data_IF_605674624174
#
_entry.id   IF_605674624174
#
_cell.length_a   1.000
_cell.length_b   1.000
_cell.length_c   1.000
_cell.angle_alpha   90.00
_cell.angle_beta   90.00
_cell.angle_gamma   90.00
#
_symmetry.space_group_name_H-M   'P 1'
#
loop_
_entity.id
_entity.type
_entity.pdbx_description
1 polymer ?
#
# COMPACT_ATOMS: atom_id res chain seq x y z
N UNK A 1 -7.71 11.13 12.94
CA UNK A 1 -6.39 11.54 13.07
C UNK A 1 -5.82 10.45 14.12
N UNK A 2 -4.62 9.88 13.84
CA UNK A 2 -4.08 9.18 15.10
C UNK A 2 -3.24 9.53 15.99
N UNK A 3 -2.62 9.35 17.00
CA UNK A 3 -2.16 9.90 18.41
C UNK A 3 -1.24 10.92 18.04
N UNK A 4 -0.66 10.75 17.28
CA UNK A 4 0.68 12.16 17.06
C UNK A 4 -0.07 13.29 15.67
N UNK A 5 -1.11 12.78 15.44
CA UNK A 5 -1.60 13.36 13.94
C UNK A 5 -1.16 13.13 12.82
N UNK A 6 0.20 12.50 12.65
CA UNK A 6 0.80 12.78 11.38
C UNK A 6 -0.19 11.96 10.11
N UNK A 7 -1.44 11.10 10.57
CA UNK A 7 -2.03 10.31 10.07
C UNK A 7 -3.41 10.47 9.94
N UNK A 8 -3.91 10.64 8.55
CA UNK A 8 -5.44 10.88 8.48
C UNK A 8 -6.45 9.60 8.28
N UNK A 9 -7.54 9.79 8.95
CA UNK A 9 -8.69 8.50 8.62
C UNK A 9 -9.77 9.28 8.58
N UNK A 10 -10.31 8.33 7.23
CA UNK A 10 -11.82 9.17 6.22
C UNK A 10 -12.54 8.00 6.56
N UNK A 11 -13.77 8.64 6.90
CA UNK A 11 -14.90 7.98 7.14
C UNK A 11 -16.20 8.19 6.35
N UNK A 12 -16.72 7.58 6.07
CA UNK A 12 -17.54 8.08 4.47
C UNK A 12 -19.16 8.10 5.75
N UNK A 13 -20.35 9.12 5.31
CA UNK A 13 -21.64 9.29 6.07
C UNK A 13 -22.19 7.64 6.87
N UNK A 14 -21.86 6.79 5.87
CA UNK A 14 -22.40 5.51 6.15
C UNK A 14 -21.28 4.40 6.28
N UNK A 15 -20.93 4.84 7.35
CA UNK A 15 -19.57 4.03 7.72
C UNK A 15 -18.41 3.82 7.13
N UNK A 16 -18.75 3.64 6.01
CA UNK A 16 -17.46 2.69 5.34
C UNK A 16 -16.07 3.60 5.50
N UNK A 17 -14.80 2.56 5.86
CA UNK A 17 -13.44 3.54 6.50
C UNK A 17 -12.91 3.54 4.72
N UNK A 18 -12.33 4.23 4.45
CA UNK A 18 -11.41 4.91 3.17
C UNK A 18 -9.93 4.74 3.73
N UNK A 19 -9.75 3.44 3.54
CA UNK A 19 -8.33 3.04 3.51
C UNK A 19 -7.08 4.07 2.82
N UNK A 20 -6.08 4.12 3.29
CA UNK A 20 -5.19 5.46 3.00
C UNK A 20 -4.53 4.84 1.26
N UNK A 21 -4.62 3.96 0.94
CA UNK A 21 -4.38 3.64 -0.36
C UNK A 21 -6.03 4.37 -1.69
N UNK A 22 -6.31 3.96 -0.80
CA UNK A 22 -8.40 4.38 -1.68
C UNK A 22 -7.93 6.11 -1.43
N UNK A 23 -7.86 6.63 -0.53
CA UNK A 23 -7.39 8.45 0.17
C UNK A 23 -6.25 8.55 -1.32
N UNK A 24 -4.99 7.73 -1.53
CA UNK A 24 -4.31 8.39 -2.38
C UNK A 24 -4.98 8.20 -4.11
N UNK A 25 -5.60 7.39 -4.00
CA UNK A 25 -6.47 7.93 -5.68
C UNK A 25 -6.79 9.23 -6.11
N UNK A 26 -7.53 9.84 -4.88
CA UNK A 26 -8.03 11.09 -5.14
C UNK A 26 -6.56 12.42 -4.92
N UNK A 27 -5.80 12.06 -3.83
CA UNK A 27 -4.63 13.02 -4.09
C UNK A 27 -3.34 12.74 -5.20
N UNK A 28 -3.70 11.29 -5.91
CA UNK A 28 -3.03 11.48 -7.17
C UNK A 28 -3.72 11.99 -7.97
N UNK A 29 -4.75 12.11 -8.43
CA UNK A 29 -5.79 12.39 -9.34
C UNK A 29 -5.75 14.41 -9.12
N UNK A 30 -5.87 14.55 -7.88
CA UNK A 30 -5.78 16.14 -7.38
C UNK A 30 -4.15 16.50 -8.12
N UNK A 31 -3.33 16.03 -7.80
CA UNK A 31 -1.90 16.27 -8.23
C UNK A 31 -1.54 16.30 -9.23
N UNK A 32 -1.62 15.46 -9.84
CA UNK A 32 -1.58 14.51 -11.59
C UNK A 32 -2.25 15.94 -12.56
N UNK A 33 -3.14 16.39 -12.12
CA UNK A 33 -4.11 17.27 -12.89
C UNK A 33 -3.18 18.87 -13.10
N UNK A 34 -1.95 18.92 -11.73
CA UNK A 34 -1.22 20.17 -11.93
C UNK A 34 0.29 19.98 -12.41
N UNK A 35 0.80 18.60 -11.93
CA UNK A 35 1.89 17.93 -12.27
C UNK A 35 2.04 16.41 -13.32
N UNK A 36 1.25 16.84 -14.57
CA UNK A 36 1.15 15.38 -15.51
C UNK A 36 2.34 14.97 -15.46
N UNK A 37 2.58 13.71 -16.00
CA UNK A 37 3.73 13.11 -15.99
C UNK A 37 4.56 12.88 -13.94
N UNK A 38 3.85 13.10 -12.97
CA UNK A 38 4.74 13.24 -12.40
C UNK A 38 4.68 11.68 -11.56
N UNK A 39 5.90 11.45 -10.73
CA UNK A 39 5.74 9.65 -10.16
C UNK A 39 5.54 9.79 -8.78
N UNK A 40 4.39 9.25 -9.09
CA UNK A 40 3.52 8.93 -7.04
C UNK A 40 4.25 7.57 -6.63
N UNK A 41 4.61 7.81 -5.55
CA UNK A 41 5.39 6.39 -5.05
C UNK A 41 4.10 6.22 -3.46
N UNK A 42 4.24 4.73 -3.67
CA UNK A 42 3.48 4.13 -2.81
C UNK A 42 4.23 2.74 -2.34
N UNK A 43 3.76 2.32 -1.29
CA UNK A 43 4.30 0.96 -0.30
C UNK A 43 4.05 -0.10 -0.98
N UNK A 44 4.72 -1.26 -1.03
CA UNK A 44 3.83 -2.66 -1.35
C UNK A 44 3.16 -3.42 -0.50
N UNK A 45 2.40 -2.89 0.42
CA UNK A 45 1.12 -2.89 1.32
C UNK A 45 0.09 -2.45 0.75
N UNK A 46 -0.56 -1.28 -0.81
CA UNK A 46 -0.77 -0.83 -1.02
C UNK A 46 -1.78 -1.34 -2.12
N UNK A 47 -3.07 -1.55 -2.18
CA UNK A 47 -3.84 -1.77 -3.17
C UNK A 47 -3.62 -1.77 -4.57
N UNK A 48 -3.74 -2.84 -5.21
CA UNK A 48 -2.91 -3.50 -6.70
C UNK A 48 -3.89 -2.37 -7.47
N UNK A 49 -4.77 -1.72 -7.52
CA UNK A 49 -5.57 -0.76 -7.96
C UNK A 49 -5.30 0.80 -7.92
N UNK A 50 -4.48 0.89 -7.06
CA UNK A 50 -3.36 2.43 -7.22
C UNK A 50 -2.78 2.58 -8.56
N UNK A 51 -1.81 1.95 -8.78
CA UNK A 51 -1.39 1.80 -10.26
C UNK A 51 -1.92 2.11 -11.29
N UNK A 52 -2.80 1.47 -11.28
CA UNK A 52 -3.80 1.82 -12.73
C UNK A 52 -4.31 3.37 -12.88
N UNK A 53 -4.97 3.29 -11.11
CA UNK A 53 -5.44 4.72 -10.85
C UNK A 53 -4.46 5.63 -11.49
N UNK A 54 -3.92 5.49 -10.72
CA UNK A 54 -2.40 6.68 -11.04
C UNK A 54 -1.81 6.92 -12.78
N UNK A 55 -1.94 5.58 -13.37
CA UNK A 55 -1.48 5.72 -14.83
C UNK A 55 -2.99 6.25 -15.29
N UNK A 56 -4.25 6.06 -15.13
CA UNK A 56 -5.23 6.50 -16.02
C UNK A 56 -5.03 7.95 -15.59
N UNK A 57 -4.71 8.81 -14.48
CA UNK A 57 -4.22 10.21 -14.23
C UNK A 57 -3.05 10.83 -14.67
N UNK A 58 -2.56 9.74 -15.62
CA UNK A 58 -1.05 10.19 -16.77
C UNK A 58 -0.15 10.26 -15.14
N UNK A 59 0.32 10.01 -14.43
CA UNK A 59 1.25 9.67 -13.72
C UNK A 59 1.68 8.86 -13.56
N UNK A 60 3.19 8.51 -13.26
CA UNK A 60 4.36 7.13 -13.14
C UNK A 60 3.64 6.53 -11.94
N UNK A 61 3.28 5.40 -11.80
CA UNK A 61 3.23 4.47 -10.57
C UNK A 61 4.50 4.15 -10.13
N UNK A 62 4.99 4.40 -8.92
CA UNK A 62 6.19 3.53 -8.43
C UNK A 62 6.00 2.77 -7.21
N UNK A 63 5.89 1.37 -7.35
CA UNK A 63 5.81 0.91 -6.00
C UNK A 63 7.49 0.90 -5.28
N UNK A 64 7.20 1.01 -3.76
CA UNK A 64 8.55 0.85 -3.33
C UNK A 64 8.36 0.61 -1.81
N UNK A 65 9.52 0.14 -1.23
CA UNK A 65 9.99 0.05 0.34
C UNK A 65 9.17 0.40 1.49
N UNK A 66 8.29 -0.34 1.91
CA UNK A 66 7.58 -0.08 3.49
C UNK A 66 8.36 1.11 4.32
N UNK A 67 8.27 2.25 4.48
CA UNK A 67 8.79 3.23 5.91
C UNK A 67 8.70 4.24 5.15
N UNK A 68 8.48 5.42 5.77
CA UNK A 68 8.28 6.72 5.23
C UNK A 68 9.47 7.70 4.92
N UNK A 69 10.96 7.26 5.98
CA UNK A 69 11.93 7.96 5.42
C UNK A 69 12.66 7.10 4.36
N UNK A 70 12.26 6.05 3.87
CA UNK A 70 12.64 5.64 2.84
C UNK A 70 11.61 6.24 1.46
N UNK A 71 10.87 6.62 1.43
CA UNK A 71 9.87 6.84 0.54
C UNK A 71 9.91 8.39 0.50
N UNK A 72 10.15 9.01 1.40
CA UNK A 72 10.98 10.29 1.06
C UNK A 72 12.20 10.51 0.98
N UNK A 73 13.29 9.78 0.86
CA UNK A 73 14.50 9.78 0.63
C UNK A 73 14.27 9.43 -1.03
N UNK A 74 13.51 8.63 -1.45
CA UNK A 74 13.53 8.39 -3.11
C UNK A 74 12.95 9.11 -3.88
N UNK A 75 11.80 10.22 -3.44
CA UNK A 75 11.18 11.66 -4.12
C UNK A 75 12.30 12.40 -3.87
N UNK A 76 13.16 12.60 -2.97
CA UNK A 76 14.23 13.49 -2.76
C UNK A 76 15.18 13.14 -4.02
N UNK A 77 15.73 11.61 -4.22
CA UNK A 77 16.50 10.84 -5.54
C UNK A 77 15.79 11.14 -6.45
N UNK A 78 14.14 11.37 -6.90
CA UNK A 78 13.59 11.39 -8.44
C UNK A 78 13.97 13.05 -8.63
N UNK A 79 13.95 13.87 -7.87
CA UNK A 79 13.99 15.04 -7.80
C UNK A 79 15.44 15.75 -8.46
N UNK A 80 16.36 15.09 -7.32
CA UNK A 80 18.16 15.55 -8.07
C UNK A 80 17.93 14.87 -9.27
N UNK A 81 17.56 14.26 -9.68
CA UNK A 81 17.41 13.66 -10.89
C UNK A 81 16.78 14.40 -12.09
N UNK A 82 16.16 15.29 -11.91
CA UNK A 82 15.39 16.07 -12.93
C UNK A 82 14.20 15.79 -12.82
N UNK A 83 13.63 14.69 -11.93
CA UNK A 83 11.84 14.11 -12.33
C UNK A 83 11.02 14.96 -11.38
N UNK A 84 10.11 14.73 -11.31
CA UNK A 84 8.94 14.82 -10.43
C UNK A 84 8.11 13.71 -9.43
N UNK A 85 8.44 14.09 -8.26
CA UNK A 85 7.55 12.89 -6.94
C UNK A 85 6.74 13.81 -6.32
N UNK A 86 5.68 14.37 -6.76
CA UNK A 86 4.75 15.39 -6.02
C UNK A 86 3.83 14.45 -5.53
N UNK A 87 3.93 13.53 -5.08
CA UNK A 87 3.07 12.44 -3.90
C UNK A 87 3.68 11.31 -3.61
N UNK A 88 3.74 11.14 -2.25
CA UNK A 88 4.25 9.67 -2.07
C UNK A 88 2.85 9.26 -0.86
N UNK A 89 2.68 8.22 -0.21
CA UNK A 89 2.10 7.40 0.51
C UNK A 89 2.18 6.05 1.00
N UNK A 90 1.68 5.40 2.07
CA UNK A 90 1.82 4.26 2.72
C UNK A 90 0.68 3.79 3.16
N UNK A 91 0.19 2.51 2.86
CA UNK A 91 -0.87 1.98 3.62
C UNK A 91 -1.40 2.04 5.13
N UNK A 92 -0.30 2.78 5.68
CA UNK A 92 0.00 3.00 6.87
C UNK A 92 -0.97 4.09 7.61
N UNK A 93 -0.96 5.05 6.28
CA UNK A 93 -1.39 6.30 6.59
C UNK A 93 -0.84 7.32 6.42
N UNK A 94 0.47 7.08 6.17
CA UNK A 94 1.39 8.24 6.23
C UNK A 94 1.30 9.08 4.59
N UNK A 95 1.38 10.18 4.55
CA UNK A 95 0.91 10.77 3.28
C UNK A 95 2.10 11.71 3.39
N UNK A 96 2.96 11.71 2.17
CA UNK A 96 3.83 12.96 1.67
C UNK A 96 3.79 13.85 0.50
N UNK A 97 3.20 14.73 0.82
CA UNK A 97 2.34 16.26 -0.30
C UNK A 97 3.98 16.86 -0.51
N UNK A 98 4.40 16.91 -1.70
CA UNK A 98 5.68 17.97 -2.22
C UNK A 98 4.83 18.70 -3.33
N UNK A 99 4.23 18.52 -3.62
CA UNK A 99 2.92 19.30 -4.41
C UNK A 99 2.49 20.59 -3.62
N UNK A 100 2.95 21.78 -3.04
CA UNK A 100 2.25 22.68 -2.55
C UNK A 100 2.39 22.47 -0.79
N UNK A 101 3.27 21.41 -1.20
CA UNK A 101 3.71 21.37 0.75
C UNK A 101 5.59 20.50 0.77
N UNK A 102 6.19 20.52 2.05
CA UNK A 102 7.52 20.60 1.89
C UNK A 102 7.86 18.93 2.13
N UNK A 103 6.55 17.85 2.08
CA UNK A 103 7.19 16.41 1.56
C UNK A 103 7.57 15.16 2.26
N UNK A 104 7.04 16.08 3.80
CA UNK A 104 6.85 15.57 5.21
C UNK A 104 5.42 14.60 5.34
N UNK A 105 5.39 13.74 6.03
CA UNK A 105 4.07 13.28 6.57
C UNK A 105 3.41 14.35 7.39
N UNK A 106 1.94 14.58 7.38
CA UNK A 106 1.13 15.77 7.77
C UNK A 106 0.05 14.92 7.19
N UNK A 107 -0.83 14.69 8.68
CA UNK A 107 -2.17 14.29 9.01
C UNK A 107 -3.22 15.75 8.35
N UNK A 108 -2.76 16.72 9.34
CA UNK A 108 -3.67 18.06 8.87
C UNK A 108 -4.04 18.30 7.45
N UNK A 109 -2.30 18.69 7.05
CA UNK A 109 -2.39 18.94 5.63
C UNK A 109 -3.55 17.94 4.76
N UNK A 110 -3.12 16.74 4.86
CA UNK A 110 -3.42 15.96 4.09
C UNK A 110 -5.05 15.92 4.25
N UNK A 111 -5.52 15.99 5.43
CA UNK A 111 -7.21 16.14 5.78
C UNK A 111 -7.42 17.91 4.65
N UNK A 112 -6.74 18.91 4.87
CA UNK A 112 -7.07 19.82 3.96
C UNK A 112 -7.32 19.81 2.63
N UNK A 113 -6.33 18.80 2.04
CA UNK A 113 -6.41 18.49 0.91
C UNK A 113 -7.65 18.11 0.28
N UNK A 114 -8.27 16.54 1.51
CA UNK A 114 -9.41 15.69 1.07
C UNK A 114 -10.90 16.68 0.93
N UNK A 115 -10.54 18.10 1.71
CA UNK A 115 -11.61 18.57 2.45
C UNK A 115 -11.62 19.71 0.62
N UNK A 116 -10.30 19.65 0.14
CA UNK A 116 -10.27 20.79 -1.27
C UNK A 116 -11.14 19.94 -2.43
N UNK A 117 -10.93 18.55 -2.39
CA UNK A 117 -11.25 17.41 -3.64
C UNK A 117 -12.26 17.99 -3.17
N UNK A 118 -13.30 17.15 -1.80
CA UNK A 118 -14.46 16.74 -2.00
C UNK A 118 -15.50 17.91 -1.93
N UNK A 119 -14.55 19.01 -1.83
CA UNK A 119 -15.72 20.73 -2.48
C UNK A 119 -16.02 20.77 -3.18
N UNK A 120 -15.26 20.39 -4.04
CA UNK A 120 -15.51 20.24 -5.75
C UNK A 120 -16.58 19.79 -6.21
N UNK A 121 -17.47 18.63 -5.09
CA UNK A 121 -18.52 17.98 -5.46
C UNK A 121 -19.78 18.28 -4.61
N UNK A 122 -20.68 18.69 -4.84
CA UNK A 122 -22.27 18.32 -4.28
C UNK A 122 -21.83 17.05 -3.32
N UNK A 123 -21.66 16.09 -3.58
CA UNK A 123 -21.84 15.20 -2.39
C UNK A 123 -20.43 14.16 -2.49
N UNK A 124 -20.11 14.65 -1.26
CA UNK A 124 -18.21 14.08 -0.85
C UNK A 124 -18.81 12.66 -0.31
N UNK A 125 -19.84 12.14 -0.11
CA UNK A 125 -20.30 11.17 -0.06
C UNK A 125 -19.97 9.87 -1.13
N UNK A 126 -20.67 10.42 -1.96
CA UNK A 126 -20.69 9.67 -3.39
C UNK A 126 -19.35 9.94 -4.16
N UNK A 127 -18.28 10.50 -3.41
CA UNK A 127 -17.04 10.97 -4.33
C UNK A 127 -16.36 9.86 -3.71
N UNK A 128 -16.24 9.49 -2.09
CA UNK A 128 -15.23 8.29 -1.81
C UNK A 128 -16.01 7.01 -2.11
N UNK A 129 -17.33 6.51 -1.85
CA UNK A 129 -18.09 5.53 -2.63
C UNK A 129 -17.66 4.85 -3.64
N UNK A 130 -17.66 5.77 -4.69
CA UNK A 130 -17.28 5.72 -5.99
C UNK A 130 -15.81 5.06 -6.06
N UNK A 131 -14.23 5.25 -5.34
CA UNK A 131 -13.39 4.71 -5.23
C UNK A 131 -13.43 3.24 -5.78
N UNK A 132 -12.29 3.07 -6.41
CA UNK A 132 -12.08 1.31 -6.50
C UNK A 132 -11.94 1.06 -5.26
N UNK A 133 -13.00 -0.50 -5.07
CA UNK A 133 -12.82 -1.48 -4.21
C UNK A 133 -12.63 -2.86 -4.36
N UNK A 134 -11.29 -3.32 -2.98
CA UNK A 134 -11.60 -4.98 -3.45
C UNK A 134 -11.78 -5.63 -1.73
N UNK A 135 -11.65 -7.09 -2.32
CA UNK A 135 -11.96 -7.47 -0.78
C UNK A 135 -10.37 -7.75 -0.01
N UNK A 136 -10.13 -7.15 0.57
CA UNK A 136 -8.74 -7.27 1.65
C UNK A 136 -8.79 -8.03 3.08
N UNK A 137 -7.92 -8.58 3.57
CA UNK A 137 -7.48 -9.29 4.87
C UNK A 137 -7.19 -7.80 5.82
N UNK A 138 -7.09 -7.83 6.65
CA UNK A 138 -6.51 -6.63 8.56
C UNK A 138 -5.41 -7.05 8.00
N UNK A 139 -4.03 -6.25 8.11
CA UNK A 139 -3.22 -6.72 8.53
C UNK A 139 -2.86 -7.94 9.05
N UNK A 140 -2.22 -9.24 8.95
CA UNK A 140 -1.64 -10.52 9.54
C UNK A 140 -0.58 -10.57 10.21
N UNK A 141 -0.13 -10.78 11.08
CA UNK A 141 1.18 -10.83 12.34
C UNK A 141 1.38 -12.30 12.26
N UNK A 142 2.57 -12.67 11.87
CA UNK A 142 3.15 -14.29 12.33
C UNK A 142 4.67 -13.92 13.02
N UNK A 143 4.64 -14.15 14.80
CA UNK A 143 6.00 -13.93 15.51
C UNK A 143 6.99 -14.64 14.91
N UNK A 144 8.21 -14.29 15.11
CA UNK A 144 9.70 -15.12 14.65
C UNK A 144 10.51 -14.30 15.96
N UNK A 145 11.41 -15.34 16.06
CA UNK A 145 12.21 -15.10 17.20
C UNK A 145 12.71 -13.82 15.91
N UNK A 146 13.76 -13.40 17.22
CA UNK A 146 14.60 -11.67 16.70
C UNK A 146 16.05 -12.45 15.59
N UNK A 147 15.53 -11.50 14.45
CA UNK A 147 16.45 -11.81 13.58
C UNK A 147 16.52 -13.07 12.61
N UNK A 148 15.45 -13.46 12.55
CA UNK A 148 14.72 -14.74 11.86
C UNK A 148 14.14 -14.41 10.68
N UNK A 149 13.18 -13.48 10.80
CA UNK A 149 12.05 -13.08 9.65
C UNK A 149 13.16 -12.43 7.85
N UNK A 150 14.50 -11.66 8.25
CA UNK A 150 14.87 -12.24 6.74
C UNK A 150 15.46 -13.25 6.34
N UNK A 151 15.82 -14.72 6.72
CA UNK A 151 16.09 -15.70 6.50
C UNK A 151 14.78 -16.40 6.12
N UNK A 152 13.48 -16.27 6.45
CA UNK A 152 12.22 -16.76 6.67
C UNK A 152 11.89 -15.92 4.75
N UNK A 153 11.95 -14.60 4.67
CA UNK A 153 11.97 -13.75 3.43
C UNK A 153 12.76 -14.53 2.36
N UNK A 154 13.96 -14.91 2.25
CA UNK A 154 14.73 -15.26 2.13
C UNK A 154 14.52 -16.66 1.15
N UNK A 155 13.76 -17.67 1.95
CA UNK A 155 13.25 -18.40 1.50
C UNK A 155 11.81 -18.79 1.12
N UNK A 156 10.95 -17.76 1.16
CA UNK A 156 9.99 -17.27 0.54
C UNK A 156 10.19 -16.86 -0.89
N UNK A 157 10.91 -15.86 -1.45
CA UNK A 157 11.54 -15.35 -2.16
C UNK A 157 12.35 -16.58 -3.25
N UNK A 158 13.00 -17.85 -2.60
CA UNK A 158 13.52 -18.84 -3.36
C UNK A 158 12.68 -19.90 -3.72
N UNK A 159 11.46 -20.14 -3.29
CA UNK A 159 10.54 -21.19 -3.49
C UNK A 159 9.45 -20.40 -4.19
N UNK A 160 8.82 -19.33 -4.27
CA UNK A 160 8.00 -18.65 -5.13
C UNK A 160 7.96 -18.39 -6.67
N UNK A 161 8.95 -18.48 -7.60
CA UNK A 161 9.01 -19.14 -8.89
C UNK A 161 8.43 -20.71 -8.85
N UNK A 162 8.77 -21.20 -8.11
CA UNK A 162 8.50 -23.04 -8.36
C UNK A 162 7.01 -23.01 -8.15
N UNK A 163 6.42 -22.21 -7.04
CA UNK A 163 5.26 -22.02 -6.54
C UNK A 163 3.87 -21.49 -7.23
N UNK A 164 4.44 -20.42 -7.95
CA UNK A 164 3.47 -19.16 -8.72
C UNK A 164 4.23 -18.93 -10.16
N UNK A 165 3.34 -19.71 -10.86
CA UNK A 165 3.17 -19.76 -12.03
C UNK A 165 2.65 -18.73 -12.58
N UNK A 166 2.88 -18.43 -14.17
CA UNK A 166 1.73 -17.23 -15.40
C UNK A 166 0.63 -17.38 -15.06
N UNK A 167 -0.22 -16.53 -14.88
CA UNK A 167 0.08 -15.37 -14.45
C UNK A 167 0.77 -14.45 -13.57
N UNK A 168 1.25 -15.25 -12.28
CA UNK A 168 1.57 -14.47 -11.54
C UNK A 168 2.93 -13.69 -11.26
N UNK A 169 2.57 -12.05 -11.22
CA UNK A 169 4.16 -11.42 -11.12
C UNK A 169 4.78 -11.50 -9.71
N UNK A 170 5.74 -11.79 -9.50
CA UNK A 170 7.15 -12.03 -8.24
C UNK A 170 7.21 -10.44 -7.84
N UNK A 171 7.13 -9.77 -7.43
CA UNK A 171 8.39 -8.51 -6.83
C UNK A 171 8.69 -9.16 -5.22
N UNK A 172 9.96 -8.77 -5.51
CA UNK A 172 11.21 -8.60 -4.48
C UNK A 172 11.16 -7.71 -3.32
N UNK A 173 10.74 -6.59 -3.60
CA UNK A 173 11.56 -4.88 -3.55
C UNK A 173 10.84 -4.86 -2.01
N UNK A 174 10.30 -5.42 -1.37
CA UNK A 174 10.31 -5.61 0.54
C UNK A 174 9.48 -6.89 0.70
N UNK A 175 10.49 -7.71 0.68
CA UNK A 175 9.85 -9.02 0.82
C UNK A 175 8.94 -9.69 0.12
N UNK A 176 8.19 -10.86 0.21
CA UNK A 176 7.34 -11.14 -1.68
C UNK A 176 6.52 -10.72 -1.68
N UNK A 177 6.03 -10.26 -2.43
CA UNK A 177 4.49 -10.09 -3.26
C UNK A 177 4.39 -10.46 -4.42
N UNK A 178 3.65 -11.29 -4.43
CA UNK A 178 2.63 -11.89 -5.64
C UNK A 178 1.68 -11.26 -6.24
N UNK A 179 1.83 -10.71 -6.99
CA UNK A 179 0.51 -10.10 -7.83
C UNK A 179 -0.30 -11.23 -9.24
N UNK A 180 -1.37 -10.86 -9.07
CA UNK A 180 -2.11 -11.76 -9.98
C UNK A 180 -3.20 -11.31 -10.72
N UNK A 181 -3.91 -11.15 -11.66
CA UNK A 181 -4.61 -10.49 -12.78
C UNK A 181 -5.95 -9.75 -11.52
N UNK A 182 -6.01 -10.68 -10.36
CA UNK A 182 -7.46 -10.31 -9.57
C UNK A 182 -7.21 -10.46 -8.44
N UNK A 183 -5.97 -9.91 -7.64
CA UNK A 183 -5.22 -9.46 -6.52
C UNK A 183 -3.96 -9.87 -6.28
N UNK A 184 -3.76 -9.04 -5.39
CA UNK A 184 -2.02 -9.78 -4.62
C UNK A 184 -2.10 -10.85 -3.63
N UNK A 185 -1.01 -11.49 -3.21
CA UNK A 185 -0.27 -11.69 -1.57
C UNK A 185 1.16 -11.05 -1.49
N UNK A 186 1.12 -10.38 -0.16
CA UNK A 186 2.06 -10.16 0.50
C UNK A 186 2.92 -10.92 1.80
N UNK A 187 3.81 -11.05 1.59
CA UNK A 187 4.55 -11.47 2.88
C UNK A 187 6.26 -10.66 3.25
N UNK A 188 6.16 -10.18 4.11
CA UNK A 188 7.23 -9.02 4.46
C UNK A 188 8.00 -9.53 6.11
N UNK A 189 9.09 -8.88 6.13
CA UNK A 189 9.21 -8.32 7.48
C UNK A 189 9.54 -7.08 8.14
N UNK A 190 8.38 -7.18 8.82
CA UNK A 190 8.62 -5.81 10.07
C UNK A 190 9.69 -5.44 10.17
N UNK A 191 9.69 -3.79 10.15
CA UNK A 191 10.71 -2.95 10.53
C UNK A 191 11.25 -2.61 11.86
N UNK A 192 10.44 -2.96 12.31
CA UNK A 192 10.06 -2.38 13.91
C UNK A 192 9.76 -3.71 14.78
N UNK A 193 9.23 -4.78 14.55
CA UNK A 193 9.48 -5.92 15.54
C UNK A 193 9.32 -7.31 14.63
N UNK A 194 9.74 -8.27 15.55
CA UNK A 194 10.39 -9.27 14.82
C UNK A 194 8.95 -10.38 14.43
N UNK A 195 8.16 -9.74 13.30
CA UNK A 195 7.11 -10.42 12.74
C UNK A 195 7.50 -10.24 11.32
N UNK A 196 6.73 -11.47 10.50
CA UNK A 196 6.07 -11.17 9.20
C UNK A 196 4.89 -10.78 9.25
N UNK A 197 4.38 -9.94 8.39
CA UNK A 197 3.41 -9.23 7.86
C UNK A 197 2.98 -9.41 6.29
N UNK A 198 1.66 -9.87 6.72
CA UNK A 198 1.27 -10.45 6.02
C UNK A 198 -0.07 -9.36 5.41
N UNK A 199 -0.25 -9.00 4.23
CA UNK A 199 -1.67 -8.92 3.57
C UNK A 199 -2.11 -9.38 2.50
N UNK A 200 -3.22 -9.70 2.19
CA UNK A 200 -3.97 -10.34 1.23
C UNK A 200 -5.01 -9.68 0.33
N UNK A 201 -5.19 -9.50 -0.72
CA UNK A 201 -6.61 -8.21 -1.45
C UNK A 201 -6.54 -9.42 -2.94
N UNK A 202 -8.23 -9.48 -2.75
CA UNK A 202 -8.67 -10.11 -4.04
C UNK A 202 -9.78 -9.44 -4.71
N UNK A 203 -9.72 -9.04 -6.24
CA UNK A 203 -11.13 -8.12 -6.28
C UNK A 203 -12.54 -9.05 -6.03
N UNK A 204 -12.54 -10.28 -6.09
CA UNK A 204 -13.60 -11.14 -5.65
C UNK A 204 -13.28 -11.39 -4.01
N UNK A 205 -14.14 -11.60 -3.46
CA UNK A 205 -13.60 -12.90 -2.22
C UNK A 205 -13.36 -14.10 -2.66
N UNK A 206 -13.93 -14.31 -3.47
CA UNK A 206 -13.17 -15.72 -3.92
C UNK A 206 -11.48 -15.90 -4.26
N UNK A 207 -11.58 -14.37 -5.25
CA UNK A 207 -10.06 -14.15 -5.03
C UNK A 207 -9.04 -14.01 -3.78
N UNK A 208 -9.73 -13.44 -3.46
CA UNK A 208 -9.31 -13.04 -1.88
C UNK A 208 -8.56 -14.75 -1.18
N UNK A 209 -9.54 -15.18 -1.27
CA UNK A 209 -9.60 -16.70 -0.31
C UNK A 209 -8.44 -17.89 -1.35
N UNK A 210 -8.82 -17.53 -2.52
CA UNK A 210 -7.46 -18.52 -3.35
C UNK A 210 -6.20 -18.13 -3.32
N UNK A 211 -6.04 -16.21 -3.34
CA UNK A 211 -4.53 -16.23 -3.26
C UNK A 211 -3.84 -15.86 -1.73
N UNK A 212 -4.90 -15.95 -0.54
CA UNK A 212 -4.39 -16.30 0.99
C UNK A 212 -4.17 -17.47 1.11
N UNK A 213 -5.14 -18.16 -0.09
CA UNK A 213 -4.65 -19.99 0.53
C UNK A 213 -3.44 -20.36 0.04
N UNK A 214 -2.65 -19.79 -0.88
CA UNK A 214 -1.67 -20.12 -1.93
C UNK A 214 -0.73 -19.51 -1.44
N UNK A 215 -0.97 -18.11 -1.10
CA UNK A 215 0.41 -17.18 0.49
C UNK A 215 0.76 -18.13 1.51
N UNK A 216 -0.67 -18.62 2.50
CA UNK A 216 -0.78 -19.24 3.79
C UNK A 216 0.22 -20.88 3.23
N UNK A 217 -0.05 -21.59 1.85
CA UNK A 217 0.25 -22.90 1.72
C UNK A 217 2.07 -22.49 2.10
N UNK A 218 2.53 -21.84 0.97
CA UNK A 218 3.97 -21.23 1.29
C UNK A 218 4.68 -20.78 2.44
N UNK A 219 3.66 -20.41 3.51
CA UNK A 219 4.10 -19.88 4.50
C UNK A 219 4.26 -21.25 5.64
N UNK A 220 3.70 -21.96 5.12
CA UNK A 220 3.49 -23.17 6.13
C UNK A 220 4.73 -24.28 6.22
N UNK A 221 5.12 -24.00 4.30
CA UNK A 221 6.30 -24.80 4.18
C UNK A 221 7.68 -24.45 4.49
N UNK A 222 7.38 -22.73 4.62
CA UNK A 222 8.90 -21.58 5.34
C UNK A 222 8.81 -21.92 6.88
N UNK A 223 7.45 -21.94 7.43
CA UNK A 223 7.47 -21.91 8.97
C UNK A 223 6.18 -22.65 8.87
N UNK A 224 6.29 -24.07 9.70
CA UNK A 224 5.58 -25.25 9.66
C UNK A 224 4.62 -24.58 10.95
N UNK A 225 5.61 -24.06 12.10
CA UNK A 225 4.70 -23.54 12.92
C UNK A 225 4.04 -22.16 13.42
N UNK A 226 3.64 -21.77 12.21
CA UNK A 226 3.23 -20.20 11.81
C UNK A 226 1.85 -20.03 12.33
N UNK A 227 1.44 -19.13 13.70
CA UNK A 227 0.55 -18.78 14.42
C UNK A 227 0.26 -17.47 13.38
N UNK A 228 -1.12 -16.98 13.06
CA UNK A 228 -1.55 -16.01 12.54
C UNK A 228 -2.23 -15.17 13.44
N UNK A 229 -2.10 -13.99 13.55
CA UNK A 229 -2.58 -12.98 14.41
C UNK A 229 -3.05 -11.63 13.65
N UNK A 230 -4.34 -11.35 14.10
CA UNK A 230 -4.78 -9.99 13.33
C UNK A 230 -3.99 -8.86 14.07
N UNK A 231 -2.80 -7.83 13.35
CA UNK A 231 -2.58 -6.87 13.87
C UNK A 231 -3.33 -6.02 14.97
N UNK A 232 -2.83 -6.02 15.68
CA UNK A 232 -3.21 -4.82 16.84
C UNK A 232 -3.60 -3.47 16.56
N UNK A 233 -4.36 -2.54 16.70
CA UNK A 233 -4.07 -1.18 15.80
C UNK A 233 -4.42 -0.31 17.36
#
# INVERSE_FOLDING_TARGET
>A
FDGDGDRLGIVTKDGTNIYPDRQMVLFAQDVLSRVPGGTILFDVKCSQRLAPAIAAASGVPLMFKTGHSLIKAKMKEIEKHGGAAPLGGEMSGHIFFKERWYGFDDGSYAGCRMLEILSKSPDANAVLNALPNSFSTPELNVKCAEGVSPALIAQAITFAPATFAAPAVISTIDGLRVDWPDGFGLIRGSNTTPVLVLRFEGHTEAALHRIEGAMLALLKRIKPDAKIETAAH
#
